data_IF_678667827991
#
_entry.id   IF_678667827991
#
_cell.length_a   1.000
_cell.length_b   1.000
_cell.length_c   1.000
_cell.angle_alpha   90.00
_cell.angle_beta   90.00
_cell.angle_gamma   90.00
#
_symmetry.space_group_name_H-M   'P 1'
#
loop_
_entity.id
_entity.type
_entity.pdbx_description
1 polymer ?
#
# COMPACT_ATOMS: atom_id res chain seq x y z
N UNK A 1 3.01 26.44 12.18
CA UNK A 1 3.73 25.21 11.62
C UNK A 1 2.84 23.97 12.25
N UNK A 2 2.00 23.35 11.59
CA UNK A 2 1.93 22.26 11.26
C UNK A 2 2.62 20.84 11.29
N UNK A 3 2.96 20.73 12.72
CA UNK A 3 4.25 19.34 12.75
C UNK A 3 3.33 18.38 12.51
N UNK A 4 3.90 17.45 11.69
CA UNK A 4 3.33 16.12 11.21
C UNK A 4 3.67 15.34 12.38
N UNK A 5 2.24 15.11 13.11
CA UNK A 5 2.02 14.47 14.21
C UNK A 5 2.35 12.39 14.04
N UNK A 6 3.68 12.72 13.42
CA UNK A 6 4.18 11.43 12.79
C UNK A 6 5.26 10.59 14.00
N UNK A 7 4.16 9.98 14.45
CA UNK A 7 4.75 8.92 15.56
C UNK A 7 5.51 7.39 14.92
N UNK A 8 6.60 7.16 14.79
CA UNK A 8 7.41 5.81 14.19
C UNK A 8 7.20 4.85 15.05
N UNK A 9 6.55 3.47 14.64
CA UNK A 9 6.20 2.52 15.32
C UNK A 9 7.23 1.57 14.48
N UNK A 10 8.27 0.54 14.99
CA UNK A 10 8.68 -0.62 14.75
C UNK A 10 7.78 -1.80 14.14
N UNK A 11 8.28 -2.43 13.19
CA UNK A 11 7.56 -3.66 12.74
C UNK A 11 7.04 -4.48 13.82
N UNK A 12 7.68 -4.99 14.48
CA UNK A 12 6.86 -5.36 15.52
C UNK A 12 5.80 -4.78 16.86
N UNK A 13 5.51 -3.57 16.40
CA UNK A 13 4.32 -3.02 16.56
C UNK A 13 2.86 -2.91 16.13
N UNK A 14 3.16 -3.27 14.63
CA UNK A 14 2.68 -2.95 13.65
C UNK A 14 1.98 -4.34 13.30
N UNK A 15 0.49 -4.64 13.29
CA UNK A 15 -0.15 -6.12 13.49
C UNK A 15 0.13 -6.66 12.10
N UNK A 16 0.34 -7.63 12.02
CA UNK A 16 1.14 -9.14 10.84
C UNK A 16 -0.15 -8.64 10.13
N UNK A 17 -1.58 -8.81 10.28
CA UNK A 17 -2.37 -8.12 9.20
C UNK A 17 -2.25 -6.92 8.30
N UNK A 18 -2.01 -6.21 9.42
CA UNK A 18 -2.20 -4.67 8.40
C UNK A 18 -0.80 -4.93 7.20
N UNK A 19 0.45 -5.68 7.68
CA UNK A 19 1.62 -5.50 7.37
C UNK A 19 1.08 -6.54 5.70
N UNK A 20 0.29 -7.69 5.53
CA UNK A 20 0.07 -8.41 4.57
C UNK A 20 -1.35 -8.37 3.74
N UNK A 21 -1.89 -7.00 4.88
CA UNK A 21 -3.10 -6.06 3.59
C UNK A 21 -2.10 -5.47 2.68
N UNK A 22 -1.67 -5.01 3.06
CA UNK A 22 -0.39 -3.98 2.10
C UNK A 22 -0.13 -4.63 1.05
N UNK A 23 0.70 -5.61 1.91
CA UNK A 23 1.57 -6.73 0.79
C UNK A 23 0.53 -7.06 -0.51
N UNK A 24 -0.48 -8.19 0.25
CA UNK A 24 -1.48 -8.43 -0.62
C UNK A 24 -1.78 -7.58 -1.53
N UNK A 25 -2.50 -6.43 -1.28
CA UNK A 25 -3.00 -5.40 -2.49
C UNK A 25 -1.97 -5.21 -3.21
N UNK A 26 -1.02 -4.55 -3.05
CA UNK A 26 0.20 -3.44 -3.63
C UNK A 26 1.12 -4.65 -4.31
N UNK A 27 2.00 -5.45 -3.85
CA UNK A 27 2.93 -6.44 -4.11
C UNK A 27 2.85 -7.73 -3.64
N UNK A 28 2.40 -8.69 -4.06
CA UNK A 28 1.75 -9.85 -3.30
C UNK A 28 3.27 -10.80 -3.41
N UNK A 29 4.12 -10.29 -4.21
CA UNK A 29 5.14 -11.13 -4.26
C UNK A 29 6.71 -10.10 -3.46
N UNK A 30 6.60 -9.37 -3.07
CA UNK A 30 6.91 -8.80 -1.65
C UNK A 30 8.31 -9.38 -1.16
N UNK A 31 7.76 -10.51 -0.75
CA UNK A 31 8.92 -11.45 0.58
C UNK A 31 9.66 -12.38 -0.79
N UNK A 32 9.60 -12.30 -2.41
CA UNK A 32 10.59 -12.98 -3.47
C UNK A 32 10.98 -11.91 -3.86
N UNK A 33 10.54 -10.94 -4.55
CA UNK A 33 11.72 -10.14 -5.00
C UNK A 33 12.47 -9.37 -4.91
N UNK A 34 13.95 -9.06 -5.37
CA UNK A 34 14.87 -8.02 -5.09
C UNK A 34 14.84 -6.80 -5.23
N UNK A 35 13.50 -6.13 -5.26
CA UNK A 35 13.56 -4.69 -5.41
C UNK A 35 12.46 -4.15 -6.68
N UNK A 36 12.58 -5.29 -7.40
CA UNK A 36 11.79 -5.26 -8.98
C UNK A 36 10.53 -6.68 -8.92
N UNK A 37 9.65 -6.64 -9.05
CA UNK A 37 8.86 -7.78 -9.68
C UNK A 37 9.07 -7.93 -11.37
N UNK A 38 9.62 -9.02 -11.47
CA UNK A 38 9.61 -9.26 -12.88
C UNK A 38 8.10 -10.07 -13.53
N UNK A 39 7.77 -10.56 -12.37
CA UNK A 39 6.80 -11.60 -12.86
C UNK A 39 5.23 -10.49 -13.16
N UNK A 40 5.20 -9.55 -12.32
CA UNK A 40 4.32 -8.26 -12.27
C UNK A 40 4.34 -7.89 -13.56
N UNK A 41 5.54 -7.28 -14.24
CA UNK A 41 6.08 -6.01 -15.00
C UNK A 41 5.56 -7.20 -16.35
N UNK A 42 6.11 -8.30 -16.60
CA UNK A 42 5.46 -9.67 -17.41
C UNK A 42 4.07 -9.87 -17.65
N UNK A 43 3.41 -9.49 -15.97
CA UNK A 43 1.58 -9.62 -16.16
C UNK A 43 1.27 -8.38 -17.17
N UNK A 44 1.43 -7.35 -16.46
CA UNK A 44 1.16 -6.10 -16.92
C UNK A 44 1.19 -6.09 -18.38
N UNK A 45 2.14 -6.32 -18.84
CA UNK A 45 2.36 -6.38 -20.35
C UNK A 45 1.48 -7.40 -20.96
N UNK A 46 1.49 -8.08 -20.37
CA UNK A 46 0.72 -8.71 -21.27
C UNK A 46 -0.70 -8.35 -21.07
N UNK A 47 -1.55 -8.06 -19.74
CA UNK A 47 -3.16 -7.73 -19.71
C UNK A 47 -2.57 -6.16 -20.84
N UNK A 48 -1.90 -5.56 -20.26
CA UNK A 48 -1.57 -4.53 -21.31
C UNK A 48 -2.00 -4.49 -22.78
N UNK A 49 -1.53 -5.49 -23.39
CA UNK A 49 -1.73 -5.82 -25.01
C UNK A 49 -2.99 -6.25 -25.17
N UNK A 50 -3.14 -7.36 -24.36
CA UNK A 50 -5.33 -8.03 -24.34
C UNK A 50 -5.85 -6.85 -24.48
N UNK A 51 -5.80 -5.56 -23.43
CA UNK A 51 -6.33 -4.40 -24.12
C UNK A 51 -6.47 -3.48 -24.93
N UNK A 52 -5.54 -3.97 -26.13
CA UNK A 52 -5.30 -2.93 -27.30
C UNK A 52 -4.04 -1.72 -27.03
N UNK A 53 -3.34 -2.04 -25.86
CA UNK A 53 -2.36 -1.17 -25.46
C UNK A 53 -2.48 -0.94 -24.45
N UNK A 54 -3.64 -0.49 -23.77
CA UNK A 54 -4.22 0.15 -22.36
C UNK A 54 -3.42 -0.49 -21.07
N UNK A 55 -2.46 -0.20 -20.62
CA UNK A 55 -2.21 -0.39 -19.85
C UNK A 55 -2.33 0.12 -18.42
N UNK A 56 -3.25 -0.22 -17.74
CA UNK A 56 -3.47 0.07 -16.28
C UNK A 56 -3.03 -0.78 -14.91
N UNK A 57 -2.71 -1.62 -15.24
CA UNK A 57 -1.76 -2.31 -14.42
C UNK A 57 -0.92 -1.80 -13.62
N UNK A 58 -0.18 -1.49 -12.38
CA UNK A 58 0.40 -1.37 -11.77
C UNK A 58 1.47 -1.99 -11.39
N UNK A 59 2.68 -2.24 -11.91
CA UNK A 59 4.23 -3.54 -11.75
C UNK A 59 4.89 -2.72 -10.48
N UNK A 60 4.91 -1.64 -9.70
CA UNK A 60 5.89 -1.12 -9.07
C UNK A 60 5.82 -1.51 -7.49
N UNK A 61 6.74 -2.63 -6.56
CA UNK A 61 7.02 -3.15 -6.32
C UNK A 61 6.60 -1.96 -4.65
N UNK A 62 6.43 -2.60 -3.39
CA UNK A 62 6.23 -1.48 -2.18
C UNK A 62 8.18 -0.93 -1.76
N UNK A 63 9.34 -1.32 -2.36
CA UNK A 63 10.35 -0.88 -2.40
C UNK A 63 10.38 0.35 -3.39
N UNK A 64 9.88 0.09 -4.90
CA UNK A 64 9.90 1.07 -5.20
C UNK A 64 8.91 2.13 -5.06
N UNK A 65 7.92 1.99 -4.69
CA UNK A 65 7.00 2.88 -3.61
C UNK A 65 7.54 3.70 -2.43
N UNK A 66 8.42 3.21 -2.02
CA UNK A 66 8.99 4.05 -0.95
C UNK A 66 9.77 4.74 -1.50
N UNK A 67 10.85 4.61 -2.58
CA UNK A 67 11.70 5.48 -3.27
C UNK A 67 11.38 6.46 -3.86
N UNK A 68 10.09 5.86 -4.72
CA UNK A 68 9.21 7.33 -5.10
C UNK A 68 9.31 8.62 -4.40
N UNK A 69 8.59 8.18 -3.27
CA UNK A 69 7.59 9.07 -2.22
C UNK A 69 8.82 9.75 -1.56
N UNK A 70 10.25 9.14 -1.16
CA UNK A 70 11.14 9.91 -0.55
C UNK A 70 12.12 10.41 -1.38
N UNK A 71 12.36 9.80 -2.58
CA UNK A 71 13.78 10.79 -3.26
C UNK A 71 12.75 11.17 -4.64
N UNK A 72 12.10 10.89 -4.88
CA UNK A 72 10.99 11.68 -5.97
C UNK A 72 9.90 12.41 -5.92
N UNK A 73 10.10 13.52 -4.63
CA UNK A 73 8.67 13.80 -4.27
C UNK A 73 7.84 14.83 -4.96
N UNK A 74 8.95 15.02 -6.34
CA UNK A 74 7.94 16.09 -7.12
C UNK A 74 7.16 15.04 -8.44
N UNK A 75 7.17 13.75 -8.05
CA UNK A 75 6.80 12.67 -9.40
C UNK A 75 5.51 13.31 -10.17
N UNK A 76 4.70 14.04 -8.82
CA UNK A 76 3.49 13.74 -9.20
C UNK A 76 3.41 15.90 -10.68
N UNK A 77 4.56 16.34 -10.31
CA UNK A 77 4.57 17.31 -11.49
C UNK A 77 5.13 16.94 -12.67
N UNK A 78 5.42 16.03 -12.85
CA UNK A 78 6.14 15.22 -14.09
C UNK A 78 4.97 14.95 -15.51
N UNK A 79 5.31 15.97 -16.36
CA UNK A 79 4.54 16.31 -17.56
C UNK A 79 4.73 15.24 -18.83
N UNK A 80 5.63 15.02 -19.10
CA UNK A 80 6.33 14.28 -20.39
C UNK A 80 6.21 12.77 -19.97
N UNK A 81 6.02 12.25 -21.24
CA UNK A 81 6.10 10.37 -21.00
C UNK A 81 7.71 10.22 -20.90
N UNK A 82 8.64 10.63 -20.84
CA UNK A 82 10.37 10.90 -20.88
C UNK A 82 10.43 11.19 -19.81
N UNK A 83 9.89 11.72 -18.75
CA UNK A 83 10.27 12.09 -17.26
C UNK A 83 10.07 11.03 -16.74
N UNK A 84 8.92 10.84 -16.62
CA UNK A 84 7.72 9.44 -16.45
C UNK A 84 9.18 8.13 -16.68
N UNK A 85 9.39 8.17 -17.33
CA UNK A 85 10.33 6.68 -18.06
C UNK A 85 11.90 6.86 -17.45
N UNK A 86 11.84 8.08 -17.50
CA UNK A 86 13.66 8.14 -16.72
C UNK A 86 13.35 7.82 -15.24
N UNK A 87 12.43 8.53 -14.57
CA UNK A 87 12.30 8.74 -12.76
C UNK A 87 11.81 6.90 -12.95
N UNK A 88 11.14 6.37 -13.70
CA UNK A 88 11.09 4.78 -13.53
C UNK A 88 11.87 4.16 -13.71
N UNK A 89 12.94 4.43 -14.62
CA UNK A 89 14.67 3.36 -14.40
C UNK A 89 15.24 3.97 -13.44
N UNK A 90 15.62 5.00 -12.87
CA UNK A 90 16.39 5.37 -11.51
C UNK A 90 15.42 4.83 -10.32
N UNK A 91 13.98 4.75 -10.34
CA UNK A 91 13.32 4.07 -8.85
C UNK A 91 13.39 2.71 -8.96
N UNK A 92 13.72 1.89 -10.37
CA UNK A 92 13.78 0.71 -10.52
C UNK A 92 15.24 -0.09 -10.03
N UNK A 93 16.61 1.13 -10.68
CA UNK A 93 18.02 0.90 -9.97
C UNK A 93 18.00 1.03 -8.45
N UNK A 94 17.28 2.03 -7.93
CA UNK A 94 17.71 2.25 -6.39
C UNK A 94 16.92 1.51 -5.82
N UNK A 95 15.83 1.08 -6.29
CA UNK A 95 15.42 -0.68 -5.59
C UNK A 95 15.94 -1.56 -5.76
N UNK A 96 16.70 -1.70 -6.79
CA UNK A 96 17.84 -3.18 -6.56
C UNK A 96 18.97 -3.12 -5.26
N UNK A 97 19.61 -1.27 -5.46
CA UNK A 97 20.36 -0.64 -4.41
C UNK A 97 19.93 -0.89 -3.34
N UNK A 98 18.71 -0.76 -2.72
CA UNK A 98 18.39 -0.19 -1.08
C UNK A 98 17.99 -1.91 -0.69
N UNK A 99 18.01 -2.67 -1.95
CA UNK A 99 17.29 -4.32 -1.22
C UNK A 99 18.82 -5.02 -1.14
N UNK A 100 19.64 -4.18 -1.31
CA UNK A 100 21.02 -5.02 -0.83
C UNK A 100 21.46 -4.47 0.50
N UNK A 101 21.10 -3.08 0.82
CA UNK A 101 21.42 -2.37 2.14
C UNK A 101 20.29 -2.98 3.52
N UNK A 102 18.93 -3.14 2.93
CA UNK A 102 17.76 -3.38 3.75
C UNK A 102 17.26 -4.46 3.52
N UNK A 103 16.95 -4.87 4.91
CA UNK A 103 15.94 -6.32 4.44
C UNK A 103 14.77 -6.06 4.08
N UNK A 104 13.65 -7.10 4.03
CA UNK A 104 12.15 -6.75 3.58
C UNK A 104 11.26 -6.39 5.03
N UNK A 105 11.89 -7.15 6.62
CA UNK A 105 11.69 -5.90 7.72
C UNK A 105 11.44 -4.13 7.76
N UNK A 106 12.76 -4.14 7.42
CA UNK A 106 13.16 -2.49 7.62
C UNK A 106 12.70 -1.98 5.93
N UNK A 107 12.52 -2.19 4.99
CA UNK A 107 11.68 -1.94 3.76
C UNK A 107 10.11 -1.44 4.59
N UNK A 108 9.63 -2.58 4.65
CA UNK A 108 8.12 -2.52 5.18
C UNK A 108 8.19 -1.25 6.05
N UNK A 109 8.89 -1.28 7.20
CA UNK A 109 8.19 -0.74 8.46
C UNK A 109 8.72 0.73 7.39
N UNK A 110 9.33 1.16 6.90
CA UNK A 110 9.89 1.93 6.45
C UNK A 110 8.99 2.79 5.59
N UNK A 111 7.93 1.73 4.83
CA UNK A 111 6.73 2.49 4.00
C UNK A 111 5.94 2.51 4.80
N UNK A 112 5.73 1.41 5.93
CA UNK A 112 4.41 2.00 6.42
C UNK A 112 4.24 3.13 7.65
N UNK A 113 5.67 3.53 7.82
CA UNK A 113 5.65 4.82 8.67
C UNK A 113 5.64 6.36 7.73
N UNK A 114 6.09 5.85 6.44
CA UNK A 114 5.79 7.43 5.96
C UNK A 114 4.60 7.30 4.62
N UNK A 115 3.49 6.54 4.22
CA UNK A 115 2.92 6.46 3.12
C UNK A 115 1.68 7.27 3.51
N UNK A 116 1.19 8.31 2.78
CA UNK A 116 0.12 8.87 2.19
C UNK A 116 -1.21 7.88 2.45
N UNK A 117 -2.08 8.59 3.55
CA UNK A 117 -2.97 7.63 3.80
C UNK A 117 -4.46 9.04 3.43
N UNK A 118 -4.49 9.57 2.93
CA UNK A 118 -5.58 10.89 2.99
C UNK A 118 -5.49 11.67 4.93
N UNK A 119 -6.06 12.56 4.74
CA UNK A 119 -6.49 12.95 5.76
C UNK A 119 -5.13 13.72 6.89
N UNK A 120 -4.29 14.52 5.70
CA UNK A 120 -3.09 14.80 6.08
C UNK A 120 -2.20 13.54 6.98
N UNK A 121 -2.17 12.02 7.11
CA UNK A 121 -2.24 11.38 7.55
C UNK A 121 -0.86 10.64 6.81
N UNK A 122 0.44 10.87 7.46
CA UNK A 122 1.52 9.97 6.74
C UNK A 122 1.91 9.21 7.81
N UNK A 123 1.79 7.55 7.30
CA UNK A 123 1.87 6.53 8.25
C UNK A 123 0.89 5.56 8.79
N UNK A 124 0.88 4.86 9.16
CA UNK A 124 -0.06 3.72 9.60
C UNK A 124 -0.83 4.26 11.36
N UNK A 125 0.23 4.74 11.51
CA UNK A 125 -0.54 4.74 13.15
C UNK A 125 -0.92 5.70 12.72
N UNK A 126 -0.52 7.13 12.17
CA UNK A 126 -1.55 8.42 12.41
C UNK A 126 -2.50 8.26 11.48
N UNK A 127 -2.78 6.85 10.50
CA UNK A 127 -4.22 6.66 10.19
C UNK A 127 -5.33 6.05 10.93
N UNK A 128 -4.18 4.98 11.84
CA UNK A 128 -5.50 4.21 12.66
C UNK A 128 -5.87 5.27 13.71
N UNK A 129 -4.96 6.48 14.47
CA UNK A 129 -5.48 7.31 15.20
C UNK A 129 -6.62 8.42 14.59
N UNK A 130 -6.36 9.00 13.20
CA UNK A 130 -7.58 9.40 12.74
C UNK A 130 -8.51 9.00 12.49
N UNK A 131 -8.90 7.78 11.94
CA UNK A 131 -9.52 6.84 11.57
C UNK A 131 -10.68 5.86 12.49
N UNK A 132 -9.68 5.37 13.45
CA UNK A 132 -10.40 4.92 14.41
C UNK A 132 -9.87 4.64 15.67
N UNK A 133 -9.55 5.77 16.16
CA UNK A 133 -9.27 6.64 17.30
C UNK A 133 -8.31 5.85 17.86
N UNK A 134 -7.35 4.64 18.11
CA UNK A 134 -6.63 3.48 18.36
C UNK A 134 -5.24 3.73 18.24
N UNK A 135 -4.65 3.11 18.77
CA UNK A 135 -3.15 2.62 18.64
C UNK A 135 -3.67 1.51 17.02
N UNK A 136 -2.52 2.00 16.69
CA UNK A 136 -2.09 0.68 15.39
C UNK A 136 -1.92 -0.71 15.63
N UNK A 137 -1.29 -1.30 16.81
CA UNK A 137 -1.40 -2.54 17.27
C UNK A 137 -2.42 -3.13 17.56
N UNK A 138 -3.81 -2.01 17.62
CA UNK A 138 -5.00 -2.37 18.37
C UNK A 138 -6.14 -2.74 16.81
N UNK A 139 -5.71 -2.30 16.13
CA UNK A 139 -6.17 -2.89 14.73
C UNK A 139 -6.99 -3.85 14.45
N UNK A 140 -8.49 -3.87 14.16
CA UNK A 140 -8.67 -5.57 13.63
C UNK A 140 -8.65 -5.92 12.22
N UNK A 141 -8.84 -6.70 11.84
CA UNK A 141 -8.72 -6.91 10.45
C UNK A 141 -9.02 -6.57 9.62
N UNK A 142 -10.12 -6.14 9.86
CA UNK A 142 -11.48 -5.43 8.70
C UNK A 142 -10.48 -3.63 8.71
N UNK A 143 -10.70 -3.41 9.83
CA UNK A 143 -10.01 -2.01 9.86
C UNK A 143 -8.64 -1.68 9.52
N UNK A 144 -7.90 -3.14 8.89
CA UNK A 144 -6.44 -2.85 8.58
C UNK A 144 -6.60 -3.13 7.08
N UNK A 145 -7.93 -3.95 6.69
CA UNK A 145 -7.69 -3.55 5.02
C UNK A 145 -8.64 -2.89 4.54
N UNK A 146 -9.16 -1.53 5.44
CA UNK A 146 -9.81 -0.15 5.48
C UNK A 146 -8.55 0.80 4.99
N UNK A 147 -7.65 0.78 6.05
CA UNK A 147 -6.56 1.32 5.86
C UNK A 147 -5.79 1.09 4.45
N UNK A 148 -5.21 0.06 4.22
CA UNK A 148 -4.50 -0.76 3.33
C UNK A 148 -4.86 -0.12 1.53
N UNK A 149 -6.53 -0.06 1.88
CA UNK A 149 -7.40 0.39 0.73
C UNK A 149 -7.20 2.16 0.18
N UNK A 150 -6.50 2.46 1.14
CA UNK A 150 -6.37 4.05 0.25
C UNK A 150 -5.39 4.14 0.13
N UNK A 151 -4.15 3.75 -0.09
CA UNK A 151 -2.92 3.89 -0.62
C UNK A 151 -2.66 4.12 -2.13
N UNK A 152 -3.81 3.32 -2.81
CA UNK A 152 -3.76 3.45 -4.78
C UNK A 152 -4.00 5.57 -4.91
N UNK A 153 -4.75 5.88 -3.96
CA UNK A 153 -5.26 6.95 -4.89
C UNK A 153 -5.99 7.52 -3.01
N UNK A 154 -5.84 8.32 -2.81
CA UNK A 154 -5.83 8.37 -1.23
C UNK A 154 -6.92 9.67 -1.27
N UNK A 155 -7.34 10.47 -2.13
CA UNK A 155 -8.16 11.28 -2.60
C UNK A 155 -9.25 10.46 -2.63
N UNK A 156 -9.54 9.01 -3.60
CA UNK A 156 -10.78 8.35 -4.32
C UNK A 156 -10.88 7.42 -3.02
N UNK A 157 -10.34 7.06 -2.29
CA UNK A 157 -10.43 5.84 -1.46
C UNK A 157 -10.46 6.65 -0.07
N UNK A 158 -10.82 7.57 0.00
CA UNK A 158 -10.71 8.15 1.43
C UNK A 158 -11.80 7.77 2.44
N UNK A 159 -11.85 6.70 3.61
CA UNK A 159 -12.86 5.79 4.03
C UNK A 159 -13.58 7.30 4.62
N UNK A 160 -13.61 8.41 5.19
CA UNK A 160 -14.59 9.61 5.36
C UNK A 160 -15.41 10.06 4.03
N UNK A 161 -14.40 10.38 3.00
CA UNK A 161 -15.23 10.93 2.38
C UNK A 161 -15.88 10.09 1.27
N UNK A 162 -15.12 9.46 1.03
CA UNK A 162 -15.52 7.96 -0.06
C UNK A 162 -15.97 6.70 0.69
N UNK A 163 -16.81 6.53 1.19
CA UNK A 163 -16.60 4.91 2.05
C UNK A 163 -17.36 4.30 1.39
N UNK A 164 -17.85 4.24 0.07
CA UNK A 164 -18.49 3.47 -0.57
C UNK A 164 -17.32 2.93 -1.61
N UNK A 165 -16.22 3.99 -2.27
CA UNK A 165 -14.76 3.47 -3.19
C UNK A 165 -13.97 2.81 -2.05
N UNK A 166 -13.88 3.23 -0.37
CA UNK A 166 -12.92 2.42 -0.18
C UNK A 166 -13.44 1.32 0.51
N UNK A 167 -14.82 0.74 0.29
CA UNK A 167 -15.19 -0.65 0.67
C UNK A 167 -15.03 -1.57 -0.22
N UNK A 168 -15.20 -1.35 -1.92
CA UNK A 168 -14.90 -1.89 -2.89
C UNK A 168 -13.31 -1.99 -2.69
N UNK A 169 -12.12 -1.65 -2.65
CA UNK A 169 -11.10 -1.60 -2.23
C UNK A 169 -10.37 -2.22 -0.69
N UNK A 170 -11.29 -2.15 -0.23
CA UNK A 170 -11.32 -3.20 1.19
C UNK A 170 -12.35 -4.63 0.84
N UNK A 171 -12.97 -4.84 0.31
CA UNK A 171 -13.14 -5.75 -0.24
C UNK A 171 -12.62 -6.37 -0.90
N UNK A 172 -11.58 -5.95 -1.34
CA UNK A 172 -10.81 -6.82 -2.87
C UNK A 172 -9.34 -6.71 -1.52
N UNK A 173 -9.01 -6.04 -0.94
CA UNK A 173 -7.52 -6.10 -0.06
C UNK A 173 -7.48 -8.07 0.85
N UNK A 174 -9.20 -7.88 1.46
CA UNK A 174 -9.39 -9.23 1.96
C UNK A 174 -9.62 -10.37 1.30
N UNK A 175 -10.18 -10.58 0.19
CA UNK A 175 -9.92 -11.16 -1.13
C UNK A 175 -8.49 -11.90 -1.63
N UNK A 176 -7.71 -10.86 -1.72
CA UNK A 176 -6.29 -11.19 -1.73
C UNK A 176 -5.98 -11.50 -1.12
N UNK A 177 -5.75 -11.49 0.26
CA UNK A 177 -5.45 -11.98 1.87
C UNK A 177 -5.96 -13.22 1.75
N UNK A 178 -7.15 -13.78 1.68
CA UNK A 178 -7.60 -14.60 1.23
C UNK A 178 -6.85 -15.74 0.69
N UNK A 179 -6.79 -15.19 -0.62
CA UNK A 179 -6.04 -16.22 -2.06
C UNK A 179 -4.61 -16.01 -1.47
N UNK A 180 -4.23 -15.46 -0.94
CA UNK A 180 -2.47 -15.52 -0.81
C UNK A 180 -2.29 -16.20 0.39
N UNK A 181 -3.78 -16.45 1.38
CA UNK A 181 -3.31 -17.64 2.09
C UNK A 181 -3.01 -16.88 3.51
N UNK A 182 -3.07 -15.64 3.58
CA UNK A 182 -3.01 -15.03 4.65
C UNK A 182 -3.85 -14.55 5.87
N UNK A 183 -5.23 -15.10 4.79
CA UNK A 183 -5.93 -15.77 6.38
C UNK A 183 -7.34 -16.13 5.68
N UNK A 184 -7.67 -17.12 6.77
CA UNK A 184 -8.84 -18.31 7.22
C UNK A 184 -10.12 -17.70 6.07
N UNK A 185 -10.91 -18.91 5.66
CA UNK A 185 -12.20 -18.27 5.36
C UNK A 185 -13.53 -17.66 5.98
N UNK A 186 -13.11 -17.93 7.27
CA UNK A 186 -13.77 -17.62 8.48
C UNK A 186 -13.49 -16.52 8.59
N UNK A 187 -12.20 -16.21 8.64
CA UNK A 187 -11.62 -14.47 9.06
C UNK A 187 -12.12 -13.55 8.41
N UNK A 188 -11.96 -13.96 6.65
CA UNK A 188 -12.44 -12.89 5.72
C UNK A 188 -14.45 -12.64 6.30
N UNK A 189 -14.89 -13.90 5.71
CA UNK A 189 -16.31 -13.85 6.17
C UNK A 189 -16.51 -13.01 7.34
N UNK A 190 -16.02 -12.99 8.69
CA UNK A 190 -16.23 -12.22 10.00
C UNK A 190 -15.74 -10.96 9.70
N UNK A 191 -14.91 -10.56 8.94
CA UNK A 191 -14.18 -9.04 8.52
C UNK A 191 -14.85 -8.54 7.52
N UNK A 192 -15.88 -9.13 6.22
CA UNK A 192 -16.25 -8.59 5.31
C UNK A 192 -17.87 -8.27 6.17
N UNK A 193 -18.47 -9.39 6.78
CA UNK A 193 -19.17 -8.84 8.02
C UNK A 193 -19.29 -7.68 8.59
N UNK A 194 -18.44 -7.32 9.10
CA UNK A 194 -17.63 -6.06 9.93
C UNK A 194 -18.41 -4.91 9.62
N UNK A 195 -19.51 -4.26 10.34
CA UNK A 195 -20.13 -2.62 9.56
C UNK A 195 -18.62 -1.75 10.41
N UNK A 196 -17.31 -1.69 9.71
CA UNK A 196 -16.07 -1.16 9.80
C UNK A 196 -16.79 0.65 10.06
N UNK A 197 -17.35 0.60 8.85
CA UNK A 197 -17.44 2.48 8.23
C UNK A 197 -18.24 3.01 9.32
N UNK A 198 -19.08 2.35 10.14
CA UNK A 198 -19.94 3.03 11.82
C UNK A 198 -19.28 3.14 12.89
N UNK A 199 -17.87 3.24 12.89
CA UNK A 199 -16.98 2.94 13.67
C UNK A 199 -15.95 4.37 13.33
N UNK A 200 -16.12 4.90 12.19
CA UNK A 200 -15.04 5.71 11.35
C UNK A 200 -16.04 7.41 11.52
#
# INVERSE_FOLDING_TARGET
SSGSNRVYKSVDEIPKDLQHAFVAIEDERFYKHNGIDLQGIARAAVVGIARGGNFTEGASTLTQQLIKNNVFPNFTKEKTFYDKFQRKIQEQYLALQIEKKMDKSEIIESYLNTINLGQNCLGVQAASQRYFGKDVSDLTLSECAVIAGITQSPSTYDPITHPDNNKVRRNKVLKNMLEQDYISQKQYDEALADDVYARI
#
